data_IF_963201812283
#
_entry.id   IF_963201812283
#
_cell.length_a   1.000
_cell.length_b   1.000
_cell.length_c   1.000
_cell.angle_alpha   90.00
_cell.angle_beta   90.00
_cell.angle_gamma   90.00
#
_symmetry.space_group_name_H-M   'P 1'
#
loop_
_entity.id
_entity.type
_entity.pdbx_description
1 polymer ?
#
# COMPACT_ATOMS: atom_id res chain seq x y z
N UNK A 1 -18.60 -2.34 -11.55
CA UNK A 1 -17.61 -2.39 -10.63
C UNK A 1 -17.24 -1.01 -9.75
N UNK A 2 -17.19 -1.05 -8.28
CA UNK A 2 -16.87 0.24 -8.09
C UNK A 2 -15.72 -0.05 -7.16
N UNK A 3 -15.27 1.28 -7.03
CA UNK A 3 -13.68 0.82 -6.80
C UNK A 3 -13.48 1.99 -5.61
N UNK A 4 -12.84 2.18 -4.57
CA UNK A 4 -11.99 2.91 -3.44
C UNK A 4 -10.69 2.72 -3.83
N UNK A 5 -9.92 3.68 -3.56
CA UNK A 5 -8.67 4.34 -3.81
C UNK A 5 -8.20 4.50 -2.31
N UNK A 6 -7.64 4.19 -1.24
CA UNK A 6 -7.25 4.58 -0.60
C UNK A 6 -5.71 5.34 -0.65
N UNK A 7 -5.46 6.45 -0.19
CA UNK A 7 -3.69 6.67 -0.14
C UNK A 7 -3.51 8.19 0.62
N UNK A 8 -2.17 8.59 -0.13
CA UNK A 8 -1.39 9.73 1.09
C UNK A 8 -1.39 10.90 -0.45
N UNK A 9 -0.84 11.94 -0.47
CA UNK A 9 -0.26 12.86 -1.60
C UNK A 9 0.77 12.82 -1.32
N UNK A 10 1.70 13.50 -2.72
CA UNK A 10 3.13 13.82 -2.76
C UNK A 10 2.80 15.73 -2.63
N UNK A 11 2.46 15.49 -1.62
CA UNK A 11 3.37 17.16 -1.36
C UNK A 11 3.79 16.90 0.31
N UNK A 12 4.33 18.14 -0.06
CA UNK A 12 5.61 17.84 1.49
C UNK A 12 5.22 19.21 2.38
N UNK A 13 4.11 19.04 2.50
CA UNK A 13 3.27 19.84 3.62
C UNK A 13 2.80 18.54 4.66
N UNK A 14 2.50 19.08 6.07
CA UNK A 14 1.98 17.93 6.79
C UNK A 14 0.56 17.77 6.32
N UNK A 15 -0.48 18.18 5.44
CA UNK A 15 -1.49 17.86 5.32
C UNK A 15 -1.47 16.70 4.12
N UNK A 16 -0.24 16.81 3.07
CA UNK A 16 0.24 15.81 2.58
C UNK A 16 -0.27 14.25 2.50
N UNK A 17 0.79 14.01 3.94
CA UNK A 17 1.25 12.78 4.23
C UNK A 17 -0.13 12.34 5.46
N UNK A 18 -1.47 12.57 5.01
CA UNK A 18 -2.74 12.16 5.52
C UNK A 18 -3.17 11.35 5.02
N UNK A 19 -4.65 10.75 5.31
CA UNK A 19 -5.28 9.63 4.51
C UNK A 19 -6.15 10.37 3.92
N UNK A 20 -6.28 9.84 2.38
CA UNK A 20 -6.91 10.51 1.35
C UNK A 20 -8.13 9.30 0.86
N UNK A 21 -9.00 9.80 0.19
CA UNK A 21 -9.72 8.43 -0.71
C UNK A 21 -10.20 8.99 -2.12
N UNK A 22 -10.33 8.55 -2.54
CA UNK A 22 -10.70 8.60 -3.88
C UNK A 22 -11.50 7.43 -4.52
N UNK A 23 -12.27 7.51 -5.90
CA UNK A 23 -13.57 6.26 -5.76
C UNK A 23 -13.50 6.22 -7.52
N UNK A 24 -13.69 5.54 -8.08
CA UNK A 24 -14.03 5.02 -9.30
C UNK A 24 -15.10 3.69 -9.58
N UNK A 25 -15.55 4.28 -10.59
CA UNK A 25 -16.96 3.66 -11.10
C UNK A 25 -16.33 2.60 -12.40
N UNK A 26 -15.40 3.07 -12.91
CA UNK A 26 -14.57 1.92 -13.90
C UNK A 26 -13.40 1.21 -13.90
N UNK A 27 -12.31 1.81 -13.03
CA UNK A 27 -11.41 1.46 -12.44
C UNK A 27 -10.64 2.41 -13.55
N UNK A 28 -10.60 3.46 -14.22
CA UNK A 28 -10.13 4.31 -15.18
C UNK A 28 -10.46 5.24 -14.88
N UNK A 29 -10.65 6.20 -14.03
CA UNK A 29 -11.03 7.65 -13.27
C UNK A 29 -11.49 7.63 -12.30
N UNK A 30 -10.73 7.94 -11.67
CA UNK A 30 -10.47 8.60 -10.27
C UNK A 30 -10.90 9.97 -9.48
N UNK A 31 -12.32 10.01 -8.81
CA UNK A 31 -12.27 11.41 -8.53
C UNK A 31 -11.96 11.35 -7.19
N UNK A 32 -11.30 12.32 -7.08
CA UNK A 32 -10.92 12.20 -5.14
C UNK A 32 -12.22 12.82 -4.49
N UNK A 33 -12.41 12.69 -3.58
CA UNK A 33 -13.31 13.09 -2.23
C UNK A 33 -13.29 14.14 -1.51
N UNK A 34 -13.79 14.47 -0.72
CA UNK A 34 -13.59 15.40 0.01
C UNK A 34 -13.11 17.07 -0.71
N UNK A 35 -13.27 17.35 -1.65
CA UNK A 35 -12.50 18.54 -1.95
C UNK A 35 -11.30 18.01 -2.68
N UNK A 36 -10.66 16.99 -2.65
CA UNK A 36 -9.04 16.30 -2.58
C UNK A 36 -8.53 17.05 -1.06
N UNK A 37 -9.22 17.62 -0.23
CA UNK A 37 -8.74 16.93 1.47
C UNK A 37 -8.86 16.04 2.05
N UNK A 38 -8.08 15.78 3.23
CA UNK A 38 -7.77 14.55 3.76
C UNK A 38 -9.67 14.08 4.56
N UNK A 39 -9.45 12.46 4.50
CA UNK A 39 -10.61 12.31 4.79
C UNK A 39 -10.17 11.86 6.55
N UNK A 40 -9.44 11.68 6.62
CA UNK A 40 -8.76 11.15 7.83
C UNK A 40 -7.45 12.06 8.04
N UNK A 41 -6.96 12.40 9.69
CA UNK A 41 -6.08 13.17 9.59
C UNK A 41 -5.44 12.66 10.90
N UNK A 42 -4.05 12.45 10.77
CA UNK A 42 -3.07 11.87 12.14
C UNK A 42 -2.52 13.09 12.90
N UNK A 43 -3.77 12.74 14.53
CA UNK A 43 -3.43 13.56 15.63
C UNK A 43 -2.58 12.96 16.21
N UNK A 44 -1.82 11.59 16.29
CA UNK A 44 -0.61 10.64 17.43
C UNK A 44 0.23 10.92 16.78
N UNK A 45 1.43 10.58 17.33
CA UNK A 45 2.86 9.10 16.60
C UNK A 45 3.79 10.90 15.77
N UNK A 46 3.46 10.43 14.65
CA UNK A 46 4.74 11.03 13.95
C UNK A 46 3.76 12.49 13.14
N UNK A 47 2.58 12.70 13.29
CA UNK A 47 1.81 13.55 12.99
C UNK A 47 1.22 13.58 11.45
N UNK A 48 1.49 12.44 10.46
CA UNK A 48 1.62 12.42 9.55
C UNK A 48 1.27 10.74 9.12
N UNK A 49 0.94 10.13 8.09
CA UNK A 49 0.65 9.24 7.59
C UNK A 49 1.14 8.69 6.31
N UNK A 50 1.66 7.67 5.69
CA UNK A 50 2.00 6.72 4.74
C UNK A 50 1.17 5.56 4.69
N UNK A 51 1.80 5.19 2.80
CA UNK A 51 1.36 4.00 2.67
C UNK A 51 -0.30 3.62 3.32
N UNK A 52 -1.32 3.73 2.39
CA UNK A 52 -2.66 3.72 3.88
C UNK A 52 -3.20 2.53 2.25
N UNK A 53 -3.29 1.65 3.82
CA UNK A 53 -4.63 0.59 3.52
C UNK A 53 -6.16 0.28 4.22
N UNK A 54 -6.95 0.15 2.69
CA UNK A 54 -8.25 0.46 3.34
C UNK A 54 -8.49 -0.84 3.30
N UNK A 55 -9.22 -1.84 4.51
CA UNK A 55 -9.80 -2.77 4.65
C UNK A 55 -11.26 -3.08 5.03
N UNK A 56 -11.96 -4.03 4.09
CA UNK A 56 -13.10 -4.03 4.72
C UNK A 56 -13.55 -5.32 5.24
N UNK A 57 -14.13 -5.35 6.04
CA UNK A 57 -14.16 -6.39 7.35
C UNK A 57 -15.03 -7.40 7.28
N UNK A 58 -14.84 -9.21 6.87
CA UNK A 58 -15.82 -9.92 6.81
C UNK A 58 -16.90 -9.74 7.85
N UNK A 59 -17.10 -9.46 8.76
CA UNK A 59 -17.64 -9.39 9.92
C UNK A 59 -18.70 -8.27 9.87
N UNK A 60 -18.55 -7.28 9.07
CA UNK A 60 -18.96 -5.77 8.54
C UNK A 60 -18.17 -4.40 9.16
N UNK A 61 -18.16 -3.22 8.45
CA UNK A 61 -17.46 -2.32 8.91
C UNK A 61 -16.12 -2.20 8.56
N UNK A 62 -15.32 -1.03 9.01
CA UNK A 62 -14.13 -0.96 7.83
C UNK A 62 -12.75 -0.84 8.49
N UNK A 63 -11.45 -0.60 8.06
CA UNK A 63 -10.43 -0.49 8.68
C UNK A 63 -9.24 0.25 7.94
N UNK A 64 -9.03 1.27 8.55
CA UNK A 64 -7.79 1.76 7.88
C UNK A 64 -6.23 1.44 8.59
N UNK A 65 -5.21 1.27 7.54
CA UNK A 65 -4.03 0.96 8.50
C UNK A 65 -3.07 2.04 7.44
N UNK A 66 -1.87 2.82 8.21
CA UNK A 66 -1.12 3.53 7.84
C UNK A 66 -0.05 3.28 8.61
N UNK A 67 1.40 3.86 7.48
CA UNK A 67 2.39 3.64 8.33
C UNK A 67 2.77 5.44 8.92
N UNK A 68 3.09 5.18 10.01
CA UNK A 68 2.99 5.84 11.34
C UNK A 68 4.69 7.01 10.81
N UNK A 69 4.48 8.06 9.75
CA UNK A 69 5.59 8.50 9.59
C UNK A 69 5.13 9.98 8.70
N UNK A 70 5.75 11.04 9.03
CA UNK A 70 5.52 12.18 8.48
C UNK A 70 6.60 12.68 7.66
N UNK A 71 6.99 12.83 6.58
CA UNK A 71 8.52 13.34 6.33
C UNK A 71 8.89 14.74 6.37
N UNK A 72 7.76 15.13 6.24
CA UNK A 72 7.73 16.72 6.82
C UNK A 72 8.80 17.43 8.22
N UNK A 73 8.24 16.54 9.04
CA UNK A 73 8.30 16.22 10.68
C UNK A 73 9.55 15.64 10.53
N UNK A 74 10.30 15.56 9.54
CA UNK A 74 11.65 14.51 9.56
C UNK A 74 12.68 15.23 8.96
N UNK A 75 12.47 16.64 7.94
CA UNK A 75 13.09 16.74 7.21
C UNK A 75 14.42 17.87 8.36
N UNK A 76 15.63 17.90 7.78
CA UNK A 76 16.67 18.83 8.22
C UNK A 76 16.04 20.28 7.82
N UNK A 77 16.59 21.50 8.11
CA UNK A 77 16.63 22.74 7.63
C UNK A 77 16.53 23.22 6.08
N UNK A 78 17.38 22.09 5.55
CA UNK A 78 17.53 22.48 3.85
C UNK A 78 16.31 21.76 2.92
N UNK A 79 15.82 20.89 3.81
CA UNK A 79 14.40 19.68 3.04
C UNK A 79 14.94 18.69 2.83
N UNK A 80 16.05 18.19 3.95
CA UNK A 80 16.95 16.68 3.86
C UNK A 80 15.57 16.16 4.48
N UNK A 81 15.72 14.51 4.05
CA UNK A 81 15.46 13.38 4.76
C UNK A 81 16.38 12.33 5.15
N UNK A 82 16.99 12.12 6.12
CA UNK A 82 17.44 11.00 6.67
C UNK A 82 16.91 10.17 6.87
N UNK A 83 16.84 9.02 5.50
CA UNK A 83 16.31 8.08 5.68
C UNK A 83 16.54 7.07 6.22
N UNK A 84 18.05 7.00 6.85
CA UNK A 84 18.59 5.81 7.22
C UNK A 84 18.45 6.05 8.83
N UNK A 85 17.79 7.52 9.79
CA UNK A 85 17.53 7.43 10.62
C UNK A 85 16.12 6.77 10.93
N UNK A 86 14.92 7.18 9.70
CA UNK A 86 13.63 6.74 9.55
C UNK A 86 13.63 5.23 9.39
N UNK A 87 14.12 4.47 8.65
CA UNK A 87 14.16 3.06 8.97
C UNK A 87 14.64 2.49 10.29
N UNK A 88 16.16 3.38 10.77
CA UNK A 88 16.55 3.21 12.28
C UNK A 88 16.02 3.06 13.31
N UNK A 89 15.47 4.44 13.49
CA UNK A 89 14.78 5.02 14.54
C UNK A 89 13.25 5.63 14.39
N UNK A 90 12.46 4.52 13.50
CA UNK A 90 11.34 4.94 13.01
C UNK A 90 10.41 4.83 13.61
N UNK A 91 8.98 4.90 13.43
CA UNK A 91 7.97 4.43 14.47
C UNK A 91 7.49 3.02 14.56
N UNK A 92 7.76 2.26 15.64
CA UNK A 92 7.00 1.05 15.93
C UNK A 92 5.69 1.10 15.87
N UNK A 93 5.40 1.66 15.23
CA UNK A 93 3.06 1.66 15.45
C UNK A 93 2.84 1.81 14.07
N UNK A 94 1.76 1.27 13.81
CA UNK A 94 1.07 1.73 12.67
C UNK A 94 -0.34 2.04 13.13
N UNK A 95 -0.28 3.23 12.34
CA UNK A 95 -1.89 4.00 12.77
C UNK A 95 -3.01 3.21 11.99
N UNK A 96 -4.35 3.38 12.88
CA UNK A 96 -5.50 2.57 13.08
C UNK A 96 -6.65 3.62 12.99
N UNK A 97 -7.40 3.27 12.12
CA UNK A 97 -8.67 3.82 12.23
C UNK A 97 -9.94 2.99 11.96
N UNK A 98 -10.98 2.87 12.39
CA UNK A 98 -11.98 2.09 12.70
C UNK A 98 -13.55 2.95 12.32
N UNK A 99 -14.31 2.16 11.34
CA UNK A 99 -16.13 2.66 11.02
C UNK A 99 -16.46 1.98 10.84
N UNK A 100 -17.91 1.87 11.29
CA UNK A 100 -19.19 0.92 10.96
C UNK A 100 -19.87 1.16 9.55
N UNK A 101 -19.66 2.63 9.07
CA UNK A 101 -20.47 3.08 7.75
C UNK A 101 -19.71 3.65 6.89
N UNK A 102 -18.45 3.80 7.08
CA UNK A 102 -17.07 4.92 6.21
C UNK A 102 -17.83 6.44 6.23
N UNK A 103 -18.47 6.66 7.21
CA UNK A 103 -18.59 8.21 7.45
C UNK A 103 -18.33 8.45 8.67
N UNK A 104 -18.24 7.71 9.93
CA UNK A 104 -17.95 8.03 11.13
C UNK A 104 -16.76 7.26 11.32
N UNK A 105 -15.90 7.62 12.02
CA UNK A 105 -14.29 7.37 12.13
C UNK A 105 -13.84 7.36 13.22
N UNK A 106 -13.53 6.23 13.98
CA UNK A 106 -13.24 6.52 15.45
C UNK A 106 -11.50 7.47 15.54
N UNK A 107 -11.44 7.67 16.64
CA UNK A 107 -10.21 8.34 16.97
C UNK A 107 -9.18 7.17 16.30
N UNK A 108 -7.92 8.31 16.02
CA UNK A 108 -6.50 7.29 15.71
C UNK A 108 -6.61 6.36 16.70
N UNK A 109 -5.74 5.41 16.57
CA UNK A 109 -4.77 4.56 17.25
C UNK A 109 -3.67 4.05 17.30
N UNK A 110 -2.61 3.97 17.43
CA UNK A 110 -1.44 3.48 17.33
C UNK A 110 -1.08 2.25 17.53
N UNK A 111 -1.18 1.38 17.16
CA UNK A 111 -0.88 -0.31 17.38
C UNK A 111 0.10 -0.66 17.24
N UNK A 112 1.15 -1.14 17.97
CA UNK A 112 2.40 -1.67 18.59
C UNK A 112 2.07 -3.45 18.81
N UNK A 113 2.55 -4.07 17.62
CA UNK A 113 3.10 -5.68 17.40
C UNK A 113 3.75 -6.34 18.51
N UNK A 114 4.20 -5.62 19.21
CA UNK A 114 5.12 -6.10 20.42
C UNK A 114 6.36 -6.51 20.28
N UNK A 115 7.05 -5.87 18.77
CA UNK A 115 8.71 -5.93 18.91
C UNK A 115 9.37 -4.74 19.24
N UNK A 116 10.25 -4.33 20.15
CA UNK A 116 11.09 -3.23 20.04
C UNK A 116 12.35 -2.92 19.23
N UNK A 117 12.09 -4.39 18.57
CA UNK A 117 13.82 -4.28 17.96
C UNK A 117 13.41 -4.34 16.64
N UNK A 118 12.17 -4.20 15.97
CA UNK A 118 12.24 -2.99 14.51
C UNK A 118 12.65 -1.66 14.73
N UNK A 119 13.43 -0.97 13.75
CA UNK A 119 13.51 -0.32 13.10
C UNK A 119 12.20 0.69 12.61
N UNK A 120 11.82 0.11 11.97
CA UNK A 120 10.57 0.32 11.34
C UNK A 120 9.48 0.16 11.28
N UNK A 121 8.08 0.19 10.83
CA UNK A 121 7.28 -0.92 10.36
C UNK A 121 6.32 0.18 8.70
N UNK A 122 6.73 0.25 8.02
CA UNK A 122 6.68 0.60 7.17
C UNK A 122 5.97 -0.37 5.56
N UNK A 123 4.57 0.57 5.20
CA UNK A 123 3.80 0.41 4.19
C UNK A 123 3.10 -0.89 4.35
N UNK A 124 2.52 -1.50 5.46
CA UNK A 124 1.63 -2.06 5.77
C UNK A 124 0.40 -2.34 4.61
N UNK A 125 -0.06 -3.82 4.19
CA UNK A 125 -0.99 -4.29 3.55
C UNK A 125 -1.95 -5.79 4.29
N UNK A 126 -2.53 -5.64 4.08
CA UNK A 126 -3.70 -6.87 4.70
C UNK A 126 -4.26 -7.81 3.61
N UNK A 127 -4.40 -8.55 3.94
CA UNK A 127 -4.56 -10.46 2.83
C UNK A 127 -5.57 -10.51 3.78
N UNK A 128 -6.71 -11.33 3.70
CA UNK A 128 -7.76 -11.70 4.36
C UNK A 128 -7.62 -13.00 3.83
N UNK A 129 -7.08 -14.44 4.88
CA UNK A 129 -6.63 -15.26 4.42
C UNK A 129 -7.79 -16.25 4.90
N UNK A 130 -8.73 -16.87 3.90
CA UNK A 130 -10.00 -17.69 3.85
C UNK A 130 -9.91 -18.66 4.35
N UNK A 131 -8.94 -19.56 4.38
CA UNK A 131 -8.30 -20.84 4.89
C UNK A 131 -7.92 -20.88 6.68
N UNK A 132 -7.50 -19.94 7.07
CA UNK A 132 -7.10 -19.79 8.44
C UNK A 132 -8.38 -18.69 8.64
N UNK A 133 -9.02 -18.31 8.50
CA UNK A 133 -10.50 -17.26 8.63
C UNK A 133 -10.36 -16.21 9.64
N UNK A 134 -8.56 -15.38 9.18
CA UNK A 134 -8.09 -14.15 9.92
C UNK A 134 -7.91 -13.34 8.88
N UNK A 135 -6.95 -11.92 9.13
CA UNK A 135 -6.11 -11.10 7.97
C UNK A 135 -4.98 -11.09 8.47
N UNK A 136 -4.15 -11.24 7.41
CA UNK A 136 -2.85 -11.57 7.62
C UNK A 136 -2.09 -9.91 7.21
N UNK A 137 -1.64 -9.66 8.15
CA UNK A 137 -0.62 -7.79 8.09
C UNK A 137 0.27 -8.07 8.01
N UNK A 138 1.22 -7.79 6.72
CA UNK A 138 2.27 -7.62 6.46
C UNK A 138 2.82 -5.94 5.68
N UNK A 139 4.28 -6.05 6.16
CA UNK A 139 4.91 -4.53 6.53
C UNK A 139 6.43 -4.74 6.17
N UNK A 140 7.31 -3.51 5.67
CA UNK A 140 8.26 -4.02 5.79
C UNK A 140 9.26 -3.26 6.97
N UNK A 141 10.37 -4.19 7.55
CA UNK A 141 10.81 -3.48 9.04
C UNK A 141 12.74 -3.86 8.85
N UNK A 142 13.46 -3.31 8.90
CA UNK A 142 14.49 -3.42 9.12
C UNK A 142 14.75 -3.96 10.60
N UNK A 143 15.24 -4.95 11.42
CA UNK A 143 15.95 -5.27 12.84
C UNK A 143 17.15 -5.40 13.46
N UNK A 144 17.38 -4.92 15.00
CA UNK A 144 18.48 -4.48 15.50
C UNK A 144 19.56 -5.87 15.61
N UNK A 145 18.77 -6.84 15.37
CA UNK A 145 19.98 -8.19 15.23
C UNK A 145 21.07 -8.30 13.96
N UNK A 146 20.38 -7.40 12.73
CA UNK A 146 21.71 -7.28 12.05
C UNK A 146 22.15 -5.67 12.28
N UNK A 147 21.64 -4.77 12.80
CA UNK A 147 22.13 -3.71 12.83
C UNK A 147 21.52 -2.65 12.02
N UNK A 148 20.11 -3.03 11.38
CA UNK A 148 19.06 -2.75 11.07
C UNK A 148 19.58 -2.35 9.16
N UNK A 149 20.73 -3.32 8.94
CA UNK A 149 21.01 -3.14 7.63
C UNK A 149 20.30 -3.72 6.22
N UNK A 150 19.14 -4.58 6.96
CA UNK A 150 18.40 -5.38 5.67
C UNK A 150 16.88 -5.50 6.19
N UNK A 151 16.09 -4.65 4.57
CA UNK A 151 14.87 -4.67 4.85
C UNK A 151 14.32 -6.13 4.51
N UNK A 152 13.23 -6.19 5.29
CA UNK A 152 12.63 -7.54 4.94
C UNK A 152 10.99 -7.40 5.21
N UNK A 153 10.16 -8.41 4.39
CA UNK A 153 8.88 -8.17 4.80
C UNK A 153 8.14 -9.05 6.78
N UNK A 154 7.84 -8.59 7.08
CA UNK A 154 7.47 -9.30 8.46
C UNK A 154 5.41 -8.97 8.35
N UNK A 155 5.10 -10.01 8.85
CA UNK A 155 3.70 -10.43 9.29
C UNK A 155 3.26 -10.19 10.75
N UNK A 156 1.94 -9.98 10.65
CA UNK A 156 1.43 -10.90 11.97
C UNK A 156 -0.18 -11.06 11.16
N UNK A 157 -1.03 -11.95 12.25
CA UNK A 157 -2.02 -12.14 11.90
C UNK A 157 -2.99 -11.73 12.94
N UNK A 158 -4.39 -11.35 12.75
CA UNK A 158 -5.56 -10.39 13.43
C UNK A 158 -7.23 -11.59 13.36
N UNK A 159 -8.07 -11.40 13.90
CA UNK A 159 -9.16 -11.30 13.54
C UNK A 159 -10.33 -10.35 13.37
N UNK A 160 -9.68 -9.62 13.91
CA UNK A 160 -10.57 -8.39 14.63
C UNK A 160 -9.75 -7.05 14.40
N UNK A 161 -8.56 -6.99 14.17
CA UNK A 161 -7.65 -6.04 14.50
C UNK A 161 -7.94 -5.31 15.87
N UNK A 162 -7.88 -6.19 17.09
CA UNK A 162 -7.80 -5.45 18.19
C UNK A 162 -6.68 -6.29 18.76
N UNK A 163 -6.68 -7.57 18.62
CA UNK A 163 -5.93 -8.62 18.55
C UNK A 163 -5.03 -9.24 17.73
N UNK A 164 -3.89 -8.84 17.88
CA UNK A 164 -2.68 -9.35 17.11
C UNK A 164 -1.51 -10.56 17.41
N UNK A 165 -1.47 -11.45 16.55
CA UNK A 165 -0.53 -12.98 16.49
C UNK A 165 1.01 -12.25 17.37
N UNK A 166 2.09 -12.71 17.21
CA UNK A 166 3.57 -12.22 17.53
C UNK A 166 3.98 -12.20 15.97
N UNK A 167 4.65 -11.20 15.41
CA UNK A 167 5.18 -10.85 14.54
C UNK A 167 6.41 -11.93 14.40
N UNK A 168 6.31 -11.80 13.30
CA UNK A 168 7.65 -13.32 12.61
C UNK A 168 7.70 -12.62 10.78
N UNK A 169 8.96 -13.24 10.55
CA UNK A 169 9.11 -13.22 9.16
C UNK A 169 8.10 -13.68 8.06
N UNK A 170 8.21 -12.78 6.95
CA UNK A 170 6.97 -13.60 6.13
C UNK A 170 7.57 -13.84 4.66
N UNK A 171 8.93 -12.65 4.15
CA UNK A 171 9.73 -13.25 2.98
C UNK A 171 10.74 -12.31 3.14
N UNK A 172 11.84 -12.57 2.35
CA UNK A 172 13.30 -12.04 2.12
C UNK A 172 13.85 -12.60 0.84
N UNK A 173 14.79 -11.63 1.22
CA UNK A 173 15.34 -11.72 0.08
C UNK A 173 16.88 -11.35 -0.04
N UNK A 174 18.10 -11.26 -0.33
CA UNK A 174 19.24 -11.01 -0.62
C UNK A 174 19.08 -9.54 -0.51
N UNK A 175 18.65 -9.06 -1.78
CA UNK A 175 18.43 -7.59 -1.60
C UNK A 175 16.88 -6.97 -0.59
N UNK A 176 17.08 -5.54 -0.25
CA UNK A 176 16.35 -5.42 0.60
C UNK A 176 15.24 -5.48 -0.43
N UNK A 177 14.02 -5.31 0.64
CA UNK A 177 12.70 -5.69 -0.15
C UNK A 177 11.57 -4.68 0.88
N UNK A 178 10.50 -3.87 0.18
CA UNK A 178 9.38 -3.65 0.87
C UNK A 178 8.53 -3.27 0.15
N UNK A 179 7.12 -2.48 0.59
CA UNK A 179 5.85 -3.00 -0.41
C UNK A 179 5.81 -3.50 -0.87
N UNK A 180 5.07 -4.42 -0.16
CA UNK A 180 4.56 -5.89 -0.32
C UNK A 180 3.14 -6.03 -0.94
N UNK A 181 2.61 -6.79 -1.79
CA UNK A 181 1.14 -6.47 -2.07
C UNK A 181 0.97 -8.58 -2.56
N UNK A 182 -0.32 -8.67 -2.22
CA UNK A 182 -0.54 -10.40 -1.99
C UNK A 182 -2.00 -10.29 -2.44
N UNK A 183 -2.34 -10.70 -4.25
CA UNK A 183 -3.55 -11.03 -4.47
C UNK A 183 -3.65 -12.31 -4.89
N UNK A 184 -4.68 -13.28 -4.52
CA UNK A 184 -5.20 -14.41 -4.26
C UNK A 184 -5.87 -14.75 -5.74
N UNK A 185 -5.28 -15.39 -7.07
CA UNK A 185 -6.18 -15.84 -8.25
C UNK A 185 -6.33 -17.23 -7.95
N UNK A 186 -7.47 -17.90 -7.53
CA UNK A 186 -7.59 -19.23 -8.13
C UNK A 186 -6.78 -20.08 -7.03
N UNK A 187 -6.37 -21.17 -6.72
CA UNK A 187 -5.43 -21.25 -6.18
C UNK A 187 -4.00 -20.99 -6.11
N UNK A 188 -3.28 -19.51 -6.98
CA UNK A 188 -2.19 -19.08 -6.67
C UNK A 188 -2.41 -17.90 -5.75
N UNK A 189 -0.94 -17.67 -5.05
CA UNK A 189 -0.81 -16.87 -4.41
C UNK A 189 -0.25 -15.63 -5.31
N UNK A 190 -0.36 -14.29 -5.84
CA UNK A 190 0.44 -14.03 -6.18
C UNK A 190 1.53 -12.69 -5.43
N UNK A 191 2.91 -12.54 -5.42
CA UNK A 191 3.58 -11.54 -4.62
C UNK A 191 3.97 -10.36 -5.22
N UNK A 192 3.45 -9.02 -5.52
CA UNK A 192 4.32 -8.07 -5.88
C UNK A 192 5.00 -7.45 -4.37
N UNK A 193 6.55 -7.24 -4.61
CA UNK A 193 7.09 -6.23 -3.83
C UNK A 193 8.41 -5.36 -4.94
N UNK A 194 8.36 -4.11 -3.94
CA UNK A 194 9.61 -3.47 -4.32
C UNK A 194 11.16 -3.61 -3.78
N UNK A 195 11.98 -4.31 -4.73
CA UNK A 195 13.11 -4.49 -4.95
C UNK A 195 13.60 -3.12 -4.56
N UNK A 196 14.69 -2.57 -3.57
CA UNK A 196 15.14 -1.48 -3.28
C UNK A 196 16.96 -1.26 -3.48
N UNK A 197 17.18 -2.50 -4.47
CA UNK A 197 18.47 -2.03 -5.50
C UNK A 197 18.17 -1.24 -6.83
N UNK A 198 19.34 -1.05 -6.71
CA UNK A 198 19.45 0.71 -8.26
C UNK A 198 19.52 -0.35 -9.25
N UNK A 199 18.43 -0.23 -10.35
CA UNK A 199 17.43 0.71 -9.97
C UNK A 199 16.16 0.09 -9.51
N UNK A 200 15.81 0.85 -8.39
CA UNK A 200 14.42 -0.22 -7.88
C UNK A 200 13.42 -0.26 -8.66
N UNK A 201 12.70 -1.85 -8.41
CA UNK A 201 11.65 -2.18 -9.33
C UNK A 201 10.74 -2.51 -8.79
N UNK A 202 9.59 -2.76 -9.13
CA UNK A 202 8.57 -4.05 -8.42
C UNK A 202 9.04 -5.10 -9.17
N UNK A 203 8.89 -5.99 -8.23
CA UNK A 203 8.98 -7.36 -8.51
C UNK A 203 7.58 -8.31 -8.31
N UNK A 204 7.54 -9.67 -8.73
CA UNK A 204 6.58 -10.09 -9.06
C UNK A 204 7.13 -12.00 -8.62
N UNK A 205 6.59 -12.82 -7.59
CA UNK A 205 6.66 -13.88 -7.68
C UNK A 205 5.20 -15.00 -7.26
N UNK A 206 4.98 -15.83 -7.03
CA UNK A 206 3.76 -16.92 -7.53
C UNK A 206 4.24 -17.69 -6.43
N UNK A 207 3.50 -18.23 -5.65
CA UNK A 207 2.93 -19.84 -4.42
C UNK A 207 2.04 -20.20 -4.51
N UNK A 208 1.89 -21.48 -3.96
CA UNK A 208 0.23 -22.41 -4.38
C UNK A 208 -0.04 -22.72 -2.76
N UNK A 209 0.70 -22.01 -1.63
CA UNK A 209 0.60 -21.77 0.27
C UNK A 209 1.04 -20.25 -0.13
N UNK A 210 0.09 -19.72 0.77
CA UNK A 210 0.27 -18.45 1.00
C UNK A 210 1.77 -17.99 1.89
N UNK A 211 2.28 -18.61 2.71
CA UNK A 211 3.94 -18.60 3.43
C UNK A 211 4.52 -19.06 2.44
N UNK A 212 4.56 -19.33 0.98
CA UNK A 212 5.35 -19.97 0.33
C UNK A 212 5.93 -21.44 0.14
N UNK A 213 6.86 -22.27 -1.03
CA UNK A 213 8.00 -21.09 -1.32
C UNK A 213 7.31 -20.09 -2.41
N UNK A 214 7.67 -18.83 -2.26
CA UNK A 214 7.31 -18.16 -3.45
C UNK A 214 8.47 -18.34 -4.67
N UNK A 215 8.06 -18.65 -6.01
CA UNK A 215 8.76 -18.56 -7.19
C UNK A 215 9.03 -17.47 -7.92
N UNK A 216 10.27 -17.04 -8.32
CA UNK A 216 10.59 -15.68 -8.92
C UNK A 216 10.14 -15.67 -10.56
N UNK A 217 9.28 -14.54 -10.74
CA UNK A 217 8.91 -14.43 -12.48
C UNK A 217 9.84 -13.64 -12.79
N UNK A 218 10.81 -14.53 -13.95
CA UNK A 218 12.01 -13.95 -14.33
C UNK A 218 11.64 -13.02 -15.62
N UNK A 219 10.03 -13.36 -16.20
CA UNK A 219 9.43 -12.91 -17.17
C UNK A 219 9.40 -11.46 -17.20
N UNK A 220 8.26 -11.38 -15.86
CA UNK A 220 7.81 -10.27 -15.12
C UNK A 220 9.30 -8.75 -15.00
N UNK A 221 10.45 -9.90 -14.31
CA UNK A 221 11.31 -8.58 -14.18
C UNK A 221 12.25 -8.28 -14.99
N UNK A 222 11.97 -8.72 -16.36
CA UNK A 222 12.86 -8.85 -17.41
C UNK A 222 12.07 -7.79 -18.12
N UNK A 223 11.05 -7.76 -18.01
CA UNK A 223 9.78 -6.69 -18.37
C UNK A 223 9.87 -5.56 -18.35
N UNK A 224 10.25 -5.01 -16.31
CA UNK A 224 10.42 -3.91 -16.25
C UNK A 224 11.40 -3.54 -15.73
N UNK A 225 12.92 -4.45 -16.31
CA UNK A 225 14.30 -4.00 -16.12
C UNK A 225 14.26 -3.12 -17.87
N UNK A 226 13.30 -3.90 -18.60
CA UNK A 226 13.19 -3.50 -20.28
C UNK A 226 12.90 -1.77 -20.68
N UNK A 227 11.98 -1.60 -19.71
CA UNK A 227 11.44 -0.24 -19.00
C UNK A 227 12.32 1.42 -19.42
N UNK A 228 13.20 0.68 -18.88
CA UNK A 228 14.89 1.89 -18.98
C UNK A 228 14.17 3.08 -18.13
N UNK A 229 13.13 3.26 -16.85
CA UNK A 229 13.09 4.77 -17.03
C UNK A 229 13.73 5.09 -15.86
N UNK A 230 13.79 6.60 -16.21
CA UNK A 230 15.22 7.44 -14.97
C UNK A 230 14.40 7.43 -13.96
N UNK A 231 13.24 7.05 -13.27
CA UNK A 231 12.71 6.58 -11.52
C UNK A 231 12.64 4.87 -11.46
N UNK A 232 11.69 4.81 -10.37
CA UNK A 232 11.54 3.14 -10.11
C UNK A 232 10.12 3.06 -9.35
N UNK A 233 9.58 2.33 -9.28
CA UNK A 233 8.29 1.54 -8.95
C UNK A 233 8.20 1.10 -7.83
N UNK A 234 7.25 1.70 -6.83
CA UNK A 234 6.83 1.06 -6.13
C UNK A 234 5.67 0.94 -5.62
N UNK A 235 4.48 0.30 -4.59
CA UNK A 235 3.54 0.04 -4.24
C UNK A 235 2.08 0.05 -5.37
N UNK A 236 2.81 -2.00 -5.05
CA UNK A 236 1.67 -2.17 -5.99
C UNK A 236 0.43 -2.68 -5.34
N UNK A 237 -0.63 -2.40 -6.47
CA UNK A 237 -1.71 -2.62 -5.76
C UNK A 237 -2.48 -3.21 -6.86
N UNK A 238 -3.44 -4.25 -6.94
CA UNK A 238 -3.67 -4.89 -7.91
C UNK A 238 -5.58 -4.88 -7.96
N UNK A 239 -6.31 -4.58 -9.27
CA UNK A 239 -7.43 -4.72 -9.27
C UNK A 239 -7.81 -5.44 -10.66
N UNK A 240 -9.18 -6.28 -10.59
CA UNK A 240 -9.84 -6.57 -11.58
C UNK A 240 -10.75 -5.44 -12.51
N UNK A 241 -10.32 -5.20 -13.69
CA UNK A 241 -11.50 -4.46 -14.38
C UNK A 241 -12.92 -4.94 -15.16
N UNK A 242 -13.39 -3.81 -15.01
CA UNK A 242 -14.84 -3.87 -15.78
C UNK A 242 -15.12 -5.32 -16.94
N UNK A 243 -13.70 -4.69 -17.92
CA UNK A 243 -13.80 -5.68 -19.15
C UNK A 243 -13.45 -7.09 -18.51
N UNK A 244 -12.33 -7.21 -17.31
CA UNK A 244 -12.14 -9.01 -16.99
C UNK A 244 -10.28 -8.87 -17.11
N UNK A 245 -9.68 -7.56 -17.42
CA UNK A 245 -8.38 -7.50 -17.63
C UNK A 245 -7.69 -7.56 -15.74
N UNK A 246 -6.53 -7.79 -15.63
CA UNK A 246 -5.68 -7.55 -14.63
C UNK A 246 -5.29 -6.24 -14.74
N UNK A 247 -5.34 -5.77 -13.47
CA UNK A 247 -4.47 -4.57 -13.73
C UNK A 247 -3.54 -4.28 -12.02
N UNK A 248 -2.52 -4.18 -12.41
CA UNK A 248 -1.42 -3.49 -11.35
C UNK A 248 -1.39 -2.33 -11.53
N UNK A 249 -1.36 -1.74 -10.34
CA UNK A 249 -0.96 -0.12 -10.60
C UNK A 249 0.11 -0.26 -9.44
N UNK A 250 1.22 0.71 -10.35
CA UNK A 250 2.46 0.94 -9.44
C UNK A 250 2.89 2.34 -9.52
N UNK A 251 2.87 2.89 -7.95
CA UNK A 251 4.13 4.55 -8.10
C UNK A 251 5.08 4.64 -8.49
N UNK A 252 5.42 5.23 -9.62
CA UNK A 252 6.12 5.50 -10.37
C UNK A 252 6.97 6.96 -9.80
N UNK A 253 8.10 6.76 -8.74
CA UNK A 253 9.02 7.83 -8.56
C UNK A 253 10.20 8.47 -8.62
N UNK A 254 10.94 9.25 -8.14
CA UNK A 254 12.45 9.62 -8.11
C UNK A 254 12.89 10.20 -9.65
N UNK A 255 11.82 10.55 -10.12
CA UNK A 255 11.98 10.94 -11.66
C UNK A 255 11.61 12.75 -11.84
N UNK A 256 11.41 13.54 -12.61
CA UNK A 256 10.67 14.85 -12.67
C UNK A 256 9.04 14.85 -11.62
N UNK A 257 8.82 15.56 -11.03
CA UNK A 257 7.79 15.45 -10.13
C UNK A 257 6.42 15.48 -11.08
N UNK A 258 6.51 16.09 -12.28
CA UNK A 258 5.17 16.10 -13.17
C UNK A 258 4.98 14.59 -14.09
N UNK A 259 6.04 13.92 -13.98
CA UNK A 259 6.47 12.67 -14.07
C UNK A 259 5.84 11.20 -13.28
N UNK A 260 5.70 11.81 -11.92
CA UNK A 260 5.70 11.36 -11.08
C UNK A 260 4.17 10.42 -10.74
N UNK A 261 3.50 9.36 -9.92
CA UNK A 261 2.51 9.14 -9.63
C UNK A 261 2.29 7.86 -10.48
N UNK A 262 1.04 7.37 -10.23
CA UNK A 262 0.59 6.01 -10.44
C UNK A 262 0.43 5.49 -11.54
N UNK A 263 1.25 4.57 -12.33
CA UNK A 263 1.18 4.37 -13.51
C UNK A 263 0.72 1.88 -13.48
N UNK A 264 -0.65 2.12 -14.42
CA UNK A 264 -0.92 0.82 -15.06
C UNK A 264 -0.08 0.42 -15.77
N UNK A 265 -0.76 -1.39 -15.46
CA UNK A 265 0.42 -2.46 -15.96
C UNK A 265 -1.01 -3.13 -16.80
N UNK A 266 -1.43 -3.48 -16.79
CA UNK A 266 -2.83 -4.53 -17.89
C UNK A 266 -1.90 -6.14 -18.50
N UNK A 267 -2.57 -6.66 -17.93
CA UNK A 267 -2.92 -8.31 -18.12
C UNK A 267 -3.99 -8.77 -18.65
N UNK A 268 -4.15 -10.01 -19.90
CA UNK A 268 -5.65 -10.18 -20.10
C UNK A 268 -6.62 -10.32 -19.18
N UNK A 269 -6.07 -11.40 -18.37
CA UNK A 269 -6.42 -11.66 -16.94
C UNK A 269 -6.32 -11.86 -15.65
N UNK A 270 -6.91 -12.06 -14.66
CA UNK A 270 -6.46 -12.42 -13.36
C UNK A 270 -5.74 -13.78 -13.14
N UNK A 271 -4.54 -13.43 -12.73
CA UNK A 271 -3.76 -14.71 -13.05
C UNK A 271 -2.58 -14.73 -13.86
N UNK A 272 -2.79 -13.80 -14.79
CA UNK A 272 -1.58 -13.62 -15.96
C UNK A 272 -0.77 -12.78 -15.52
N UNK A 273 0.24 -12.99 -15.32
CA UNK A 273 0.86 -12.14 -14.92
C UNK A 273 2.00 -11.22 -16.26
N UNK A 274 1.55 -11.51 -17.25
CA UNK A 274 1.98 -10.85 -18.55
C UNK A 274 1.82 -9.55 -18.49
N UNK A 275 1.80 -8.77 -17.92
CA UNK A 275 1.39 -7.27 -17.82
C UNK A 275 2.02 -6.50 -18.64
N UNK A 276 1.33 -5.19 -19.20
CA UNK A 276 2.39 -4.09 -20.11
C UNK A 276 1.80 -3.35 -19.21
N UNK A 277 2.59 -1.78 -19.60
CA UNK A 277 2.35 -0.41 -19.24
C UNK A 277 1.02 -0.06 -20.33
N UNK A 278 0.11 0.21 -19.89
CA UNK A 278 -0.97 0.86 -20.67
C UNK A 278 -1.88 2.20 -20.23
N UNK A 279 -1.37 3.35 -20.38
CA UNK A 279 -1.55 4.81 -19.83
C UNK A 279 -2.72 5.25 -20.31
N UNK A 280 -3.31 5.00 -21.64
CA UNK A 280 -3.87 5.55 -22.54
C UNK A 280 -5.32 5.64 -21.90
N UNK A 281 -6.06 5.03 -21.14
CA UNK A 281 -7.45 4.46 -20.63
C UNK A 281 -7.44 5.49 -19.40
N UNK A 282 -6.55 5.84 -18.42
CA UNK A 282 -6.54 6.30 -17.11
C UNK A 282 -6.23 7.59 -16.89
N UNK A 283 -6.69 7.70 -15.82
CA UNK A 283 -6.73 9.13 -15.28
C UNK A 283 -6.49 9.44 -13.54
N UNK A 284 -5.30 9.71 -13.38
CA UNK A 284 -5.29 9.71 -12.00
C UNK A 284 -5.06 11.22 -11.64
N UNK A 285 -6.19 11.99 -10.27
CA UNK A 285 -5.58 13.09 -9.71
C UNK A 285 -3.82 13.19 -9.75
N UNK A 286 -3.41 14.09 -9.91
CA UNK A 286 -2.20 14.61 -9.04
C UNK A 286 -1.79 14.32 -7.69
N UNK A 287 -0.82 13.92 -7.53
CA UNK A 287 -0.50 13.56 -5.67
C UNK A 287 -0.99 12.40 -5.21
N UNK A 288 -1.64 12.02 -5.85
CA UNK A 288 -2.15 9.66 -5.44
C UNK A 288 -0.32 8.94 -5.49
N UNK A 289 -0.41 9.16 -4.04
CA UNK A 289 1.00 8.08 -3.78
C UNK A 289 0.28 7.09 -2.98
N UNK A 290 1.29 6.08 -2.29
CA UNK A 290 1.51 4.58 -2.46
C UNK A 290 0.06 4.66 -1.47
N UNK A 291 -0.74 3.80 -1.88
CA UNK A 291 -2.45 3.02 -1.17
C UNK A 291 -2.58 1.91 -1.89
N UNK A 292 -3.80 1.54 -1.21
CA UNK A 292 -4.41 0.16 -1.80
C UNK A 292 -5.73 0.97 -2.35
N UNK A 293 -6.31 -0.45 -3.35
CA UNK A 293 -7.24 -0.12 -4.34
C UNK A 293 -8.24 -1.27 -3.85
N UNK A 294 -9.67 -1.05 -2.92
CA UNK A 294 -10.20 -2.02 -2.65
C UNK A 294 -11.88 -1.88 -3.80
N UNK A 295 -12.52 -3.16 -4.23
CA UNK A 295 -13.74 -2.93 -4.64
C UNK A 295 -14.67 -2.71 -3.41
N UNK A 296 -15.66 -1.83 -3.59
CA UNK A 296 -16.67 -1.60 -2.90
C UNK A 296 -17.95 -1.76 -4.12
N UNK A 297 -19.21 -1.95 -3.07
CA UNK A 297 -20.17 -2.00 -3.71
C UNK A 297 -20.93 -0.28 -4.29
N UNK A 298 -22.09 -0.47 -5.20
CA UNK A 298 -23.01 1.04 -5.22
C UNK A 298 -23.47 1.30 -4.08
N UNK A 299 -23.41 0.68 -3.36
CA UNK A 299 -23.85 1.56 -1.98
C UNK A 299 -23.21 2.65 -1.02
N UNK A 300 -21.84 1.76 -1.26
CA UNK A 300 -21.08 2.30 -0.39
C UNK A 300 -20.24 3.50 -0.85
N UNK A 301 -19.85 2.89 -2.84
CA UNK A 301 -19.27 4.36 -3.56
C UNK A 301 -20.20 5.66 -3.27
N UNK A 302 -21.59 5.49 -3.44
CA UNK A 302 -22.60 6.73 -2.95
C UNK A 302 -22.57 7.27 -1.71
N UNK A 303 -22.21 6.52 -0.71
CA UNK A 303 -22.78 6.75 0.94
C UNK A 303 -21.17 7.58 0.66
N UNK A 304 -19.94 7.33 0.37
CA UNK A 304 -18.53 8.03 -0.03
C UNK A 304 -18.86 9.43 -0.50
N UNK A 305 -19.29 9.20 -1.71
CA UNK A 305 -19.62 10.62 -2.86
C UNK A 305 -20.58 11.43 -2.03
N UNK A 306 -22.04 11.27 -1.10
CA UNK A 306 -22.90 11.97 -0.31
C UNK A 306 -22.29 12.69 0.90
N UNK A 307 -21.65 11.84 1.80
CA UNK A 307 -20.92 12.41 2.85
C UNK A 307 -19.17 13.04 3.10
N UNK A 308 -18.37 12.79 1.35
CA UNK A 308 -17.37 13.57 0.97
C UNK A 308 -17.23 14.32 -0.02
N UNK A 309 -18.36 15.22 -0.22
CA UNK A 309 -18.44 15.87 -1.45
C UNK A 309 -17.53 16.69 -2.10
N UNK A 310 -17.36 16.77 -3.69
CA UNK A 310 -16.59 17.70 -4.08
C UNK A 310 -17.48 18.57 -4.12
N UNK A 311 -16.95 20.16 -3.62
CA UNK A 311 -17.71 21.60 -3.88
C UNK A 311 -17.57 21.95 -5.58
#
# INVERSE_FOLDING_TARGET
MYYLFSHFKEKWTPDGEQVYFSVSRDGYRWDPLNGGAPVLTCGKGAGGCRDVEFVKLKTGGYVVLATDLCIVNRMDAHGNVDWKDCNHNGSKFLSLWRSDDLVHWGEQELVFFGREDFGCLWAPEVFYDEIRDEYLIHWGSTVAEDGFSHMSIYCCATKDFRTFSSPRLFFTKENEILDSHIEKVGDTYHLFYKNSSAPAMNMHAAAKDLYGPYEHDAAFEAYMDSLGNPGAYEAPATMTLPDGRWCLLLDFFGCEKEKMGYVPFLSPAPGDAGFRMDKAAFTFPYGFKHGGVTEITEAEYETLRANYPNP
#
